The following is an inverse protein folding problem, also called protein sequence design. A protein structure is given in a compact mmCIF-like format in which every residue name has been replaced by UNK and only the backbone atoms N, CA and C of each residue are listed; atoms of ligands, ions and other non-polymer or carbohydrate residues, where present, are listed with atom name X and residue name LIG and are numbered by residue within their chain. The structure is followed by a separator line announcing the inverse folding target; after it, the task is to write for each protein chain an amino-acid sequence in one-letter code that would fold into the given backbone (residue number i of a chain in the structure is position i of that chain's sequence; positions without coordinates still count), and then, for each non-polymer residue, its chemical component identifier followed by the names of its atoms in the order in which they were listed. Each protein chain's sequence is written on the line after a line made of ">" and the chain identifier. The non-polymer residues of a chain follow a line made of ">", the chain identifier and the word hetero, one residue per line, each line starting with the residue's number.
data_IF_960709527564
#
_entry.id   IF_960709527564
#
_cell.length_a   1.000
_cell.length_b   1.000
_cell.length_c   1.000
_cell.angle_alpha   90.00
_cell.angle_beta   90.00
_cell.angle_gamma   90.00
#
_symmetry.space_group_name_H-M   'P 1'
#
loop_
_entity.id
_entity.type
_entity.pdbx_description
1 polymer ?
#
# COMPACT_ATOMS: atom_id res chain seq x y z
N UNK A 1 -24.43 56.59 31.26
CA UNK A 1 -25.92 56.33 31.23
C UNK A 1 -26.39 55.23 32.65
N UNK A 2 -25.94 53.93 32.42
CA UNK A 2 -25.82 53.05 33.34
C UNK A 2 -25.68 53.44 34.92
N UNK A 3 -24.55 54.08 35.20
CA UNK A 3 -24.57 54.65 36.55
C UNK A 3 -25.67 55.67 36.97
N UNK A 4 -25.63 56.65 35.98
CA UNK A 4 -26.89 57.33 36.65
C UNK A 4 -28.32 57.04 37.17
N UNK A 5 -28.44 55.77 36.12
CA UNK A 5 -29.51 55.03 36.25
C UNK A 5 -29.67 54.05 37.75
N UNK A 6 -28.07 53.93 37.83
CA UNK A 6 -28.26 52.81 39.44
C UNK A 6 -28.29 54.05 40.21
N UNK A 7 -27.61 55.27 40.28
CA UNK A 7 -27.47 56.34 41.55
C UNK A 7 -29.24 56.97 41.89
N UNK A 8 -30.03 57.03 40.74
CA UNK A 8 -31.55 57.47 40.40
C UNK A 8 -32.35 56.28 41.56
N UNK A 9 -32.34 54.86 41.35
CA UNK A 9 -32.75 54.13 41.92
C UNK A 9 -32.52 53.76 43.38
N UNK A 10 -30.98 53.97 43.53
CA UNK A 10 -31.09 53.65 44.79
C UNK A 10 -31.23 55.09 45.41
N UNK A 11 -31.25 56.29 45.26
CA UNK A 11 -31.48 57.14 45.89
C UNK A 11 -33.34 57.28 46.24
N UNK A 12 -33.96 56.69 45.12
CA UNK A 12 -35.10 56.58 45.36
C UNK A 12 -35.58 55.51 46.44
N UNK A 13 -35.26 53.95 46.29
CA UNK A 13 -35.38 53.37 47.56
C UNK A 13 -34.68 53.55 48.45
N UNK A 14 -34.05 54.35 48.84
CA UNK A 14 -33.14 54.89 50.43
C UNK A 14 -33.98 55.44 50.93
N UNK A 15 -34.83 56.28 49.84
CA UNK A 15 -35.70 57.48 50.37
C UNK A 15 -36.93 57.05 51.15
N UNK A 16 -37.66 56.08 50.32
CA UNK A 16 -38.47 54.73 50.77
C UNK A 16 -38.83 54.26 52.14
N UNK A 17 -37.02 53.69 52.19
CA UNK A 17 -36.95 52.74 53.29
C UNK A 17 -36.65 53.82 54.88
N UNK A 18 -35.98 54.65 54.02
CA UNK A 18 -36.33 55.99 55.55
C UNK A 18 -37.13 55.92 56.31
N UNK A 19 -37.91 56.01 55.43
CA UNK A 19 -39.40 57.36 55.85
C UNK A 19 -40.59 56.24 56.16
N UNK A 20 -40.44 55.43 55.20
CA UNK A 20 -41.45 54.15 55.20
C UNK A 20 -41.19 53.07 55.77
N UNK A 21 -40.03 52.16 54.92
CA UNK A 21 -40.20 50.92 55.39
C UNK A 21 -38.93 50.53 56.55
N UNK A 22 -38.14 51.24 56.78
CA UNK A 22 -37.27 50.82 57.94
C UNK A 22 -36.77 49.56 58.11
N UNK A 23 -36.42 49.11 56.81
CA UNK A 23 -35.83 47.67 56.33
C UNK A 23 -34.06 47.54 56.52
N UNK A 24 -33.34 46.74 57.89
CA UNK A 24 -32.11 46.83 57.97
C UNK A 24 -31.37 46.11 56.45
N UNK A 25 -30.72 46.95 56.17
CA UNK A 25 -29.54 46.79 55.21
C UNK A 25 -28.48 45.31 55.13
N UNK A 26 -28.71 44.38 54.65
CA UNK A 26 -28.25 42.98 55.02
C UNK A 26 -26.51 43.41 54.34
N UNK A 27 -25.97 42.72 55.04
CA UNK A 27 -24.40 42.70 54.79
C UNK A 27 -24.34 42.07 53.11
N UNK A 28 -23.63 42.41 52.32
CA UNK A 28 -23.64 41.88 51.29
C UNK A 28 -23.06 40.34 50.50
N UNK A 29 -22.47 40.04 51.92
CA UNK A 29 -21.97 38.15 52.22
C UNK A 29 -22.95 37.84 52.16
N UNK A 30 -23.98 38.23 53.24
CA UNK A 30 -25.50 37.15 53.01
C UNK A 30 -26.29 37.06 51.89
N UNK A 31 -26.18 37.94 51.45
CA UNK A 31 -26.86 37.99 50.02
C UNK A 31 -26.21 36.58 49.17
N UNK A 32 -27.78 35.77 48.45
CA UNK A 32 -27.74 34.78 47.64
C UNK A 32 -27.02 35.26 46.40
N UNK A 33 -26.12 34.13 46.09
CA UNK A 33 -25.37 34.42 44.43
C UNK A 33 -26.54 34.79 43.11
N UNK A 34 -26.30 35.94 42.46
CA UNK A 34 -26.83 35.85 41.36
C UNK A 34 -27.07 34.73 40.50
N UNK A 35 -28.18 33.88 39.71
CA UNK A 35 -27.40 33.49 39.19
C UNK A 35 -27.11 33.78 37.96
N UNK A 36 -26.40 32.64 37.43
CA UNK A 36 -26.11 32.99 36.03
C UNK A 36 -26.38 32.19 34.93
N UNK A 37 -26.67 32.75 33.61
CA UNK A 37 -27.20 31.97 32.19
C UNK A 37 -26.28 31.83 31.35
N UNK A 38 -25.66 30.44 31.01
CA UNK A 38 -24.97 30.55 30.07
C UNK A 38 -25.86 30.57 28.66
N UNK A 39 -25.26 31.38 27.56
CA UNK A 39 -25.82 32.08 26.51
C UNK A 39 -25.56 31.21 25.48
N UNK A 40 -24.35 30.85 25.41
CA UNK A 40 -23.32 30.03 24.37
C UNK A 40 -23.17 28.89 24.95
N UNK A 41 -22.76 27.57 23.46
CA UNK A 41 -22.27 26.75 23.97
C UNK A 41 -21.30 26.46 22.45
N UNK A 42 -20.11 25.85 22.82
CA UNK A 42 -18.99 25.60 21.84
C UNK A 42 -19.73 24.74 20.91
N UNK A 43 -19.38 24.83 19.65
CA UNK A 43 -20.17 23.88 18.58
C UNK A 43 -18.76 22.62 18.62
N UNK A 44 -19.28 21.78 18.59
CA UNK A 44 -18.13 20.62 17.92
C UNK A 44 -17.67 20.86 16.58
N UNK A 45 -16.33 20.53 16.59
CA UNK A 45 -15.64 20.76 14.66
C UNK A 45 -16.19 19.47 13.85
N UNK A 46 -16.78 19.66 13.02
CA UNK A 46 -17.40 18.74 12.28
C UNK A 46 -16.98 18.61 11.09
N UNK A 47 -16.14 18.09 10.18
CA UNK A 47 -15.97 17.90 9.16
C UNK A 47 -16.79 17.76 8.35
N UNK A 48 -17.08 18.06 6.54
CA UNK A 48 -16.79 19.26 6.35
C UNK A 48 -16.73 20.46 7.11
N UNK A 49 -16.11 21.35 7.13
CA UNK A 49 -16.41 22.92 8.08
C UNK A 49 -17.22 24.22 7.38
N UNK A 50 -17.55 23.65 5.18
CA UNK A 50 -17.64 24.28 4.34
C UNK A 50 -18.81 23.71 3.90
N UNK A 51 -19.90 24.46 3.54
CA UNK A 51 -21.01 24.06 3.05
C UNK A 51 -20.75 23.22 1.56
N UNK A 52 -19.58 23.67 0.91
CA UNK A 52 -19.87 23.04 -0.11
C UNK A 52 -18.47 22.42 -0.78
N UNK A 53 -17.90 21.95 0.64
CA UNK A 53 -16.89 21.11 0.19
C UNK A 53 -16.81 19.90 -0.62
N UNK A 54 -15.69 20.00 -1.21
CA UNK A 54 -15.55 19.13 -2.26
C UNK A 54 -14.02 18.56 -1.98
N UNK A 55 -14.03 16.99 -2.15
CA UNK A 55 -12.66 16.36 -1.88
C UNK A 55 -12.44 16.36 -3.20
N UNK A 56 -11.21 16.58 -3.63
CA UNK A 56 -10.17 16.57 -4.65
C UNK A 56 -9.87 15.56 -4.46
N UNK A 57 -9.46 14.72 -3.84
CA UNK A 57 -8.86 13.33 -3.43
C UNK A 57 -10.02 11.78 -3.36
N UNK A 58 -11.13 12.43 -3.48
CA UNK A 58 -12.57 11.15 -2.93
C UNK A 58 -12.56 10.07 -3.81
N UNK A 59 -11.73 10.29 -5.15
CA UNK A 59 -11.34 9.06 -5.89
C UNK A 59 -9.74 8.16 -5.56
N UNK A 60 -9.22 8.97 -5.15
CA UNK A 60 -8.24 8.11 -4.26
C UNK A 60 -8.20 7.31 -2.75
N UNK A 61 -7.83 6.11 -3.00
CA UNK A 61 -7.69 5.02 -2.48
C UNK A 61 -6.96 5.13 -0.99
N UNK A 62 -7.74 4.86 0.04
CA UNK A 62 -6.56 5.28 1.20
C UNK A 62 -5.35 4.24 1.59
N UNK A 63 -4.00 4.87 1.89
CA UNK A 63 -2.71 4.20 2.07
C UNK A 63 -3.24 2.65 2.51
N UNK A 64 -3.90 2.41 3.47
CA UNK A 64 -3.98 1.35 4.73
C UNK A 64 -4.83 0.40 3.60
N UNK A 65 -5.49 0.51 2.76
CA UNK A 65 -6.25 -0.31 1.90
C UNK A 65 -5.22 -0.57 0.88
N UNK A 66 -4.50 0.39 0.61
CA UNK A 66 -3.44 -0.12 -0.33
C UNK A 66 -2.58 -1.08 0.27
N UNK A 67 -2.23 -0.59 1.49
CA UNK A 67 -1.40 -2.02 2.18
C UNK A 67 -1.91 -3.31 2.23
N UNK A 68 -3.04 -3.36 2.55
CA UNK A 68 -3.82 -4.55 2.99
C UNK A 68 -4.13 -5.34 1.91
N UNK A 69 -4.01 -4.63 0.68
CA UNK A 69 -4.34 -5.48 -0.67
C UNK A 69 -3.56 -5.61 -1.16
N UNK A 70 -1.59 -5.11 -0.86
CA UNK A 70 -0.75 -5.68 -1.41
C UNK A 70 -0.27 -6.99 -0.59
N UNK A 71 -0.74 -6.77 0.64
CA UNK A 71 -0.88 -8.12 1.97
C UNK A 71 -1.17 -8.95 1.24
N UNK A 72 -2.91 -8.51 0.73
CA UNK A 72 -3.73 -9.51 0.26
C UNK A 72 -2.99 -10.59 -1.03
N UNK A 73 -2.51 -9.57 -1.82
CA UNK A 73 -2.42 -9.93 -3.28
C UNK A 73 -1.11 -11.50 -2.90
N UNK A 74 -0.10 -10.79 -2.11
CA UNK A 74 0.92 -11.21 -1.47
C UNK A 74 0.74 -13.01 -0.87
N UNK A 75 0.19 -12.92 -0.26
CA UNK A 75 -0.46 -14.03 0.67
C UNK A 75 -1.10 -14.74 0.01
N UNK A 76 -2.27 -14.29 -1.54
CA UNK A 76 -2.59 -15.28 -2.07
C UNK A 76 -1.92 -15.48 -3.31
N UNK A 77 -0.59 -15.11 -3.76
CA UNK A 77 0.59 -15.39 -4.65
C UNK A 77 1.15 -16.84 -3.84
N UNK A 78 1.20 -16.59 -2.74
CA UNK A 78 1.99 -17.53 -1.88
C UNK A 78 1.44 -18.78 -1.69
N UNK A 79 0.27 -18.76 -1.28
CA UNK A 79 -0.94 -19.79 -1.30
C UNK A 79 -1.17 -20.37 -2.65
N UNK A 80 -0.98 -19.61 -3.61
CA UNK A 80 -1.26 -20.06 -5.10
C UNK A 80 -0.09 -21.24 -5.63
N UNK A 81 1.21 -20.51 -5.10
CA UNK A 81 2.25 -20.95 -5.83
C UNK A 81 2.54 -22.39 -4.94
N UNK A 82 2.19 -22.22 -3.67
CA UNK A 82 2.42 -23.43 -2.58
C UNK A 82 1.64 -25.04 -3.17
N UNK A 83 0.20 -24.40 -2.93
CA UNK A 83 -0.59 -25.48 -3.71
C UNK A 83 -0.22 -25.76 -4.86
N UNK A 84 -0.18 -25.09 -6.08
CA UNK A 84 0.80 -25.73 -7.63
C UNK A 84 1.96 -26.36 -7.27
N UNK A 85 2.84 -25.91 -6.55
CA UNK A 85 3.95 -26.59 -6.16
C UNK A 85 3.38 -27.96 -5.69
N UNK A 86 2.88 -27.89 -3.94
CA UNK A 86 2.48 -29.09 -3.82
C UNK A 86 1.92 -30.61 -5.26
N UNK A 87 0.40 -29.87 -5.70
CA UNK A 87 0.50 -30.90 -7.18
C UNK A 87 1.38 -31.78 -7.92
N UNK A 88 2.10 -30.02 -8.30
CA UNK A 88 3.20 -30.62 -9.23
C UNK A 88 4.10 -32.28 -8.70
N UNK A 89 4.67 -31.71 -7.59
CA UNK A 89 4.92 -32.71 -6.96
C UNK A 89 4.56 -34.06 -6.40
N UNK A 90 3.21 -33.88 -5.71
CA UNK A 90 2.88 -35.09 -5.85
C UNK A 90 2.25 -35.87 -7.19
N UNK A 91 2.29 -35.32 -8.40
CA UNK A 91 2.02 -35.31 -9.52
C UNK A 91 2.71 -36.42 -10.24
N UNK A 92 4.42 -35.89 -9.79
CA UNK A 92 5.60 -36.01 -10.70
C UNK A 92 6.25 -37.63 -9.79
N UNK A 93 5.67 -37.23 -8.49
CA UNK A 93 6.11 -38.77 -7.31
C UNK A 93 5.01 -39.73 -7.77
N UNK A 94 3.49 -39.82 -8.27
CA UNK A 94 2.80 -40.37 -9.06
C UNK A 94 3.01 -41.05 -10.01
N UNK A 95 3.75 -40.44 -11.12
CA UNK A 95 3.88 -40.78 -12.25
C UNK A 95 5.52 -41.65 -12.19
N UNK A 96 6.60 -40.70 -11.36
CA UNK A 96 7.88 -41.78 -10.60
C UNK A 96 7.36 -43.11 -9.90
N UNK A 97 6.41 -43.40 -9.27
CA UNK A 97 5.73 -44.99 -9.18
C UNK A 97 5.07 -45.68 -10.40
N UNK A 98 4.10 -44.78 -10.23
CA UNK A 98 3.92 -45.63 -12.00
C UNK A 98 4.36 -45.65 -12.93
N UNK A 99 5.48 -45.24 -13.48
CA UNK A 99 6.54 -45.80 -14.28
C UNK A 99 8.23 -46.75 -13.75
N UNK A 100 7.65 -46.79 -12.41
CA UNK A 100 8.75 -47.86 -11.70
C UNK A 100 7.66 -49.29 -11.67
N UNK A 101 6.40 -49.06 -11.54
CA UNK A 101 5.68 -50.14 -11.95
C UNK A 101 5.30 -50.94 -13.19
N UNK A 102 5.94 -50.18 -14.38
CA UNK A 102 5.76 -50.19 -15.58
C UNK A 102 3.82 -49.97 -15.45
N UNK A 103 3.36 -48.87 -15.07
CA UNK A 103 2.00 -49.22 -15.39
C UNK A 103 1.58 -47.71 -16.37
N UNK A 104 0.59 -47.45 -17.22
CA UNK A 104 -0.34 -48.49 -17.36
C UNK A 104 0.46 -49.65 -18.82
N UNK A 105 1.34 -49.45 -18.79
CA UNK A 105 1.78 -50.36 -20.01
C UNK A 105 2.10 -51.97 -19.40
N UNK A 106 1.70 -52.23 -18.86
CA UNK A 106 2.07 -53.54 -18.28
C UNK A 106 0.11 -54.01 -17.76
N UNK A 107 -0.66 -53.26 -18.11
CA UNK A 107 -1.78 -53.81 -18.23
C UNK A 107 -2.44 -53.48 -19.78
N UNK A 108 -1.69 -52.94 -20.21
CA UNK A 108 -2.19 -52.65 -22.11
C UNK A 108 -1.37 -54.26 -22.61
N UNK A 109 -0.44 -54.41 -21.91
CA UNK A 109 0.42 -55.55 -22.77
C UNK A 109 -0.43 -57.22 -22.28
N UNK A 110 -0.99 -57.06 -21.17
CA UNK A 110 -1.69 -58.08 -20.96
C UNK A 110 -3.34 -58.38 -21.70
N UNK A 111 -3.39 -57.15 -21.79
CA UNK A 111 -4.36 -57.21 -22.54
C UNK A 111 -4.87 -56.80 -23.96
N UNK A 112 -3.36 -56.96 -24.96
CA UNK A 112 -3.63 -56.45 -25.96
C UNK A 112 -2.33 -57.24 -27.22
N UNK A 113 -2.75 -58.12 -27.87
CA UNK A 113 -1.73 -58.97 -28.79
C UNK A 113 -0.45 -57.90 -29.35
N UNK A 114 -0.48 -56.62 -29.24
CA UNK A 114 0.15 -55.65 -30.34
C UNK A 114 1.32 -55.29 -29.90
N UNK A 115 2.54 -55.15 -30.53
CA UNK A 115 3.78 -55.22 -30.30
C UNK A 115 3.99 -53.69 -29.63
N UNK A 116 3.60 -53.11 -29.06
CA UNK A 116 3.53 -51.50 -28.85
C UNK A 116 2.07 -50.90 -27.67
N UNK A 117 2.39 -50.61 -26.73
CA UNK A 117 0.99 -50.28 -26.05
C UNK A 117 0.60 -48.83 -26.34
N UNK A 118 -0.37 -48.79 -26.17
CA UNK A 118 -1.43 -47.35 -26.75
C UNK A 118 -1.16 -46.28 -26.05
N UNK A 119 -0.74 -46.15 -24.54
CA UNK A 119 -0.41 -45.61 -23.60
C UNK A 119 0.93 -44.87 -24.19
N UNK A 120 1.63 -45.99 -24.74
CA UNK A 120 3.17 -45.30 -25.30
C UNK A 120 3.42 -44.85 -26.57
N UNK A 121 1.93 -44.95 -27.60
CA UNK A 121 1.76 -44.59 -28.95
C UNK A 121 1.36 -43.15 -28.41
N UNK A 122 0.27 -42.60 -27.40
CA UNK A 122 -0.43 -41.58 -27.70
C UNK A 122 0.58 -40.66 -26.57
N UNK A 123 1.73 -41.47 -25.90
CA UNK A 123 2.73 -40.10 -25.54
C UNK A 123 3.89 -39.82 -26.22
N UNK A 124 3.97 -40.69 -27.32
CA UNK A 124 4.91 -40.07 -27.87
C UNK A 124 4.14 -39.08 -29.60
N UNK A 125 3.03 -39.49 -29.60
CA UNK A 125 2.17 -38.60 -30.22
C UNK A 125 2.05 -37.13 -29.91
N UNK A 126 1.74 -37.48 -28.55
CA UNK A 126 2.02 -36.19 -28.01
C UNK A 126 3.43 -34.90 -28.14
N UNK A 127 4.28 -35.55 -27.87
CA UNK A 127 5.86 -35.30 -27.79
C UNK A 127 5.75 -34.70 -29.26
N UNK A 128 5.78 -35.84 -30.25
CA UNK A 128 5.68 -34.83 -31.98
C UNK A 128 4.77 -33.67 -32.14
N UNK A 129 3.58 -33.47 -31.74
CA UNK A 129 2.97 -32.57 -31.84
C UNK A 129 2.89 -31.48 -30.74
N UNK A 130 4.25 -31.51 -30.35
CA UNK A 130 4.93 -30.48 -28.96
C UNK A 130 6.45 -30.24 -29.97
N UNK A 131 6.58 -30.64 -31.18
CA UNK A 131 7.96 -29.66 -31.73
C UNK A 131 8.83 -31.02 -31.27
N UNK A 132 8.47 -31.76 -30.79
CA UNK A 132 9.73 -32.93 -30.56
C UNK A 132 11.28 -32.53 -29.63
N UNK A 133 11.92 -33.23 -30.51
CA UNK A 133 13.71 -32.76 -29.83
C UNK A 133 13.81 -31.71 -30.39
N UNK A 134 13.34 -31.17 -31.58
CA UNK A 134 13.73 -29.56 -32.20
C UNK A 134 13.27 -28.49 -31.59
N UNK A 135 12.27 -28.24 -30.64
CA UNK A 135 11.74 -27.81 -30.03
C UNK A 135 12.55 -27.25 -29.10
N UNK A 136 12.84 -28.61 -28.19
CA UNK A 136 13.61 -28.29 -26.89
C UNK A 136 15.06 -27.86 -27.61
N UNK A 137 16.32 -28.36 -28.12
CA UNK A 137 17.15 -27.80 -28.70
C UNK A 137 16.78 -26.46 -29.34
N UNK A 138 15.76 -25.76 -30.22
CA UNK A 138 15.89 -24.02 -29.99
C UNK A 138 16.07 -23.99 -28.98
N UNK A 139 14.61 -23.81 -27.78
CA UNK A 139 14.57 -23.10 -26.30
C UNK A 139 15.79 -23.49 -25.94
N UNK A 140 17.10 -24.21 -26.05
CA UNK A 140 18.38 -24.71 -25.25
C UNK A 140 19.41 -23.62 -26.31
N UNK A 141 19.26 -23.50 -26.98
CA UNK A 141 20.34 -22.22 -28.09
C UNK A 141 19.71 -20.86 -27.77
N UNK A 142 18.32 -20.67 -27.46
CA UNK A 142 17.50 -19.17 -27.42
C UNK A 142 18.16 -18.56 -25.91
N UNK A 143 17.95 -19.81 -25.05
CA UNK A 143 18.46 -19.28 -23.78
C UNK A 143 19.65 -18.61 -23.37
N UNK A 144 20.66 -18.62 -23.88
CA UNK A 144 22.08 -18.22 -23.30
C UNK A 144 21.67 -16.70 -24.56
N UNK A 145 21.07 -16.21 -25.70
CA UNK A 145 21.33 -15.32 -26.20
C UNK A 145 19.59 -14.12 -25.43
N UNK A 146 19.08 -14.60 -24.78
CA UNK A 146 18.15 -14.33 -24.01
C UNK A 146 19.21 -13.81 -22.45
N UNK A 147 19.90 -14.40 -22.21
CA UNK A 147 20.89 -13.97 -20.68
C UNK A 147 21.52 -13.16 -21.00
N UNK A 148 22.44 -13.34 -21.92
CA UNK A 148 22.92 -12.34 -22.83
C UNK A 148 22.56 -11.27 -23.14
N UNK A 149 21.43 -10.50 -23.65
CA UNK A 149 20.49 -9.47 -24.44
C UNK A 149 20.46 -8.44 -22.31
N UNK A 150 19.85 -9.79 -21.71
CA UNK A 150 19.67 -8.87 -20.27
C UNK A 150 20.53 -8.49 -19.46
N UNK A 151 21.76 -8.91 -19.77
CA UNK A 151 23.70 -8.67 -18.81
C UNK A 151 23.86 -7.44 -20.00
N UNK A 152 23.76 -7.63 -21.13
CA UNK A 152 23.94 -6.07 -22.28
C UNK A 152 22.95 -5.08 -21.44
N UNK A 153 21.72 -5.05 -20.90
CA UNK A 153 21.23 -4.15 -20.80
C UNK A 153 21.57 -3.53 -19.23
N UNK A 154 21.70 -4.30 -18.44
CA UNK A 154 22.34 -3.90 -17.75
C UNK A 154 23.20 -3.38 -17.25
N UNK A 155 24.50 -3.97 -18.23
CA UNK A 155 25.88 -3.07 -18.35
C UNK A 155 26.06 -1.86 -18.89
N UNK A 156 25.11 -1.77 -20.09
CA UNK A 156 24.62 -0.53 -20.67
C UNK A 156 24.02 0.45 -19.13
N UNK A 157 23.25 -0.13 -18.50
CA UNK A 157 22.22 0.68 -18.07
C UNK A 157 23.69 1.43 -16.34
N UNK A 158 24.64 0.40 -16.45
CA UNK A 158 25.58 0.72 -15.12
C UNK A 158 26.29 2.04 -15.79
N UNK A 159 26.88 1.59 -16.99
CA UNK A 159 27.93 2.24 -18.07
C UNK A 159 27.32 3.50 -18.11
N UNK A 160 26.21 4.10 -18.29
CA UNK A 160 25.37 5.50 -18.32
C UNK A 160 25.68 6.15 -16.28
N UNK A 161 25.37 5.11 -15.63
CA UNK A 161 25.49 5.93 -14.61
C UNK A 161 27.03 6.30 -14.49
N UNK A 162 27.98 5.09 -14.78
CA UNK A 162 29.43 5.38 -14.26
C UNK A 162 30.37 6.89 -15.02
N UNK A 163 29.62 6.88 -16.45
CA UNK A 163 29.97 7.93 -17.23
C UNK A 163 29.60 9.21 -16.74
N UNK A 164 28.15 9.52 -16.58
CA UNK A 164 27.66 10.34 -15.33
C UNK A 164 28.42 11.11 -14.31
N UNK A 165 28.62 9.95 -13.53
CA UNK A 165 29.42 10.03 -12.31
C UNK A 165 30.36 10.70 -12.49
N UNK A 166 31.33 10.17 -13.51
CA UNK A 166 32.78 10.16 -13.69
C UNK A 166 32.66 11.54 -14.31
N UNK A 167 31.81 12.13 -14.60
CA UNK A 167 31.74 13.83 -16.00
C UNK A 167 31.49 14.30 -14.59
N UNK A 168 30.54 14.30 -13.54
CA UNK A 168 30.25 15.07 -12.37
C UNK A 168 31.49 15.34 -11.72
N UNK A 169 32.10 14.11 -11.54
CA UNK A 169 33.44 14.39 -10.72
C UNK A 169 34.58 14.92 -11.03
N UNK A 170 34.85 15.05 -12.58
CA UNK A 170 35.56 16.18 -13.54
C UNK A 170 35.13 17.49 -13.17
N UNK A 171 34.04 17.73 -13.19
CA UNK A 171 33.40 19.26 -13.38
C UNK A 171 33.15 19.54 -11.99
N UNK A 172 32.94 19.06 -11.03
CA UNK A 172 33.41 19.25 -9.48
C UNK A 172 34.64 19.49 -9.30
N UNK A 173 35.44 18.49 -9.89
CA UNK A 173 36.94 18.93 -9.53
C UNK A 173 37.21 20.06 -10.24
N UNK A 174 37.22 20.66 -11.63
CA UNK A 174 37.60 22.04 -12.63
C UNK A 174 36.74 22.92 -11.81
N UNK A 175 35.64 23.60 -11.60
CA UNK A 175 34.83 24.00 -11.41
C UNK A 175 34.67 24.63 -9.73
N UNK A 176 34.60 23.80 -8.67
CA UNK A 176 34.84 23.70 -7.45
C UNK A 176 33.19 24.31 -6.86
N UNK A 177 33.57 25.41 -6.34
CA UNK A 177 32.75 26.20 -5.97
C UNK A 177 31.44 26.80 -7.11
N UNK A 178 31.90 27.12 -8.26
CA UNK A 178 30.92 27.15 -9.31
C UNK A 178 29.92 25.63 -9.58
N UNK A 179 29.66 24.59 -9.07
CA UNK A 179 29.75 23.14 -9.17
C UNK A 179 29.21 22.60 -7.97
N UNK A 180 27.83 23.39 -7.40
CA UNK A 180 27.15 23.29 -6.60
C UNK A 180 26.36 21.94 -6.11
N UNK A 181 25.88 21.25 -7.42
CA UNK A 181 24.86 20.37 -7.72
C UNK A 181 25.22 18.75 -6.63
N UNK A 182 23.85 18.36 -5.87
CA UNK A 182 23.85 17.08 -5.14
C UNK A 182 25.06 16.11 -6.07
N UNK A 183 25.75 15.08 -5.27
CA UNK A 183 26.72 14.32 -6.65
C UNK A 183 26.03 13.26 -7.57
N UNK A 184 26.79 12.86 -8.15
CA UNK A 184 25.60 11.72 -8.49
C UNK A 184 25.91 10.48 -8.00
N UNK A 185 27.00 10.57 -7.18
CA UNK A 185 26.82 9.06 -6.33
C UNK A 185 25.83 9.10 -5.12
N UNK A 186 25.60 10.46 -4.67
CA UNK A 186 24.36 10.71 -3.75
C UNK A 186 23.15 10.26 -4.99
N UNK A 187 22.77 10.57 -5.94
CA UNK A 187 21.48 10.86 -6.67
C UNK A 187 21.07 9.32 -6.76
N UNK A 188 22.47 8.67 -7.66
CA UNK A 188 22.03 7.25 -8.02
C UNK A 188 22.25 6.13 -6.92
N UNK A 189 22.61 6.80 -5.43
CA UNK A 189 22.69 5.60 -4.45
C UNK A 189 21.06 5.15 -4.37
N UNK A 190 21.35 4.16 -3.27
CA UNK A 190 20.05 3.63 -3.32
C UNK A 190 19.12 4.19 -1.84
#
# INVERSE_FOLDING_TARGET
>A
QLTAISKQYTADSKKDNDFIYHERIADFRSLPALPRAALAKALPVTYPMSPRFKDMFSSVVPVQVHNAMQSYESRKAELVNIETGRLREHTQLMNGILASLNLPAALDDASSMDTLPESIKQKSGKVKQAGGINELQRLFSELPGLYKRNEEILDETNRMLTEEKESDDNLRRQFGTKWSRMSSEQLTGP
#
